data_IF_028845058391
#
_entry.id   IF_028845058391
#
_cell.length_a   1.000
_cell.length_b   1.000
_cell.length_c   1.000
_cell.angle_alpha   90.00
_cell.angle_beta   90.00
_cell.angle_gamma   90.00
#
_symmetry.space_group_name_H-M   'P 1'
#
loop_
_entity.id
_entity.type
_entity.pdbx_description
1 polymer ?
#
# COMPACT_ATOMS: atom_id res chain seq x y z
N UNK A 1 -2.73 19.14 5.41
CA UNK A 1 -1.70 18.74 5.21
C UNK A 1 -1.51 17.23 5.97
N UNK A 2 -1.99 16.73 6.29
CA UNK A 2 -1.69 15.52 6.50
C UNK A 2 -1.43 14.67 5.94
N UNK A 3 -0.50 14.80 5.16
CA UNK A 3 -0.11 14.11 4.04
C UNK A 3 -0.10 12.80 4.75
N UNK A 4 0.64 12.28 6.13
CA UNK A 4 0.95 10.57 5.95
C UNK A 4 -0.66 9.97 6.22
N UNK A 5 -1.78 10.83 6.77
CA UNK A 5 -2.92 9.98 6.49
C UNK A 5 -3.28 9.37 5.78
N UNK A 6 -3.50 10.50 4.54
CA UNK A 6 -3.84 10.07 3.21
C UNK A 6 -3.12 9.27 2.91
N UNK A 7 -1.38 8.95 2.70
CA UNK A 7 -1.02 8.20 2.18
C UNK A 7 -1.13 6.62 2.71
N UNK A 8 -1.55 6.82 3.71
CA UNK A 8 -2.21 5.19 4.66
C UNK A 8 -3.67 5.11 4.02
N UNK A 9 -4.38 6.02 3.67
CA UNK A 9 -6.05 5.73 3.09
C UNK A 9 -5.30 5.16 1.51
N UNK A 10 -4.59 5.94 0.77
CA UNK A 10 -4.77 5.09 -0.46
C UNK A 10 -4.01 4.13 -0.46
N UNK A 11 -3.26 3.53 0.88
CA UNK A 11 -2.58 1.96 0.71
C UNK A 11 -3.36 0.92 0.55
N UNK A 12 -5.01 0.87 1.35
CA UNK A 12 -6.19 0.52 1.07
C UNK A 12 -7.22 0.54 -0.37
N UNK A 13 -6.77 1.96 -0.92
CA UNK A 13 -7.81 2.19 -2.00
C UNK A 13 -6.92 1.94 -3.26
N UNK A 14 -5.81 2.21 -3.36
CA UNK A 14 -4.99 2.02 -4.96
C UNK A 14 -4.73 0.58 -5.03
N UNK A 15 -5.15 0.14 -6.70
CA UNK A 15 -4.88 -1.15 -6.82
C UNK A 15 -3.10 -1.24 -7.10
N UNK A 16 -2.71 -2.19 -7.82
CA UNK A 16 -1.28 -2.56 -8.09
C UNK A 16 -1.73 -2.43 -9.57
N UNK A 17 -1.43 -1.52 -10.67
CA UNK A 17 -1.44 -0.98 -12.25
C UNK A 17 -1.28 -1.94 -13.08
N UNK A 18 0.14 -3.08 -12.88
CA UNK A 18 0.94 -3.73 -13.42
C UNK A 18 1.33 -5.09 -12.53
N UNK A 19 2.01 -5.96 -13.72
CA UNK A 19 2.58 -7.13 -13.31
C UNK A 19 1.56 -8.04 -12.78
N UNK A 20 2.73 -8.80 -11.84
CA UNK A 20 1.73 -10.18 -11.73
C UNK A 20 0.67 -9.99 -10.50
N UNK A 21 1.02 -8.63 -9.78
CA UNK A 21 -0.17 -8.39 -8.76
C UNK A 21 -1.06 -7.56 -8.79
N UNK A 22 -0.97 -6.86 -10.67
CA UNK A 22 -2.14 -5.90 -11.08
C UNK A 22 -3.46 -6.41 -10.46
N UNK A 23 -4.21 -5.73 -10.20
CA UNK A 23 -5.54 -5.41 -9.19
C UNK A 23 -5.19 -5.78 -7.85
N UNK A 24 -4.39 -6.20 -6.89
CA UNK A 24 -4.30 -6.41 -5.44
C UNK A 24 -3.95 -4.71 -5.43
N UNK A 25 -4.82 -4.83 -3.92
CA UNK A 25 -4.36 -3.62 -2.83
C UNK A 25 -2.57 -3.39 -2.75
N UNK A 26 -2.53 -2.31 -2.50
CA UNK A 26 -0.77 -2.11 -2.20
C UNK A 26 -1.10 -3.08 -0.76
N UNK A 27 -2.22 -2.05 0.06
CA UNK A 27 -2.06 -2.66 1.60
C UNK A 27 -1.91 -4.30 1.49
N UNK A 28 -2.32 -4.97 0.40
CA UNK A 28 -2.49 -6.73 0.49
C UNK A 28 -1.50 -7.11 -0.48
N UNK A 29 -0.27 -6.50 -0.88
CA UNK A 29 0.92 -7.06 -1.44
C UNK A 29 1.48 -7.68 -0.62
N UNK A 30 2.02 -9.52 -0.88
CA UNK A 30 3.01 -9.84 -0.18
C UNK A 30 4.36 -9.31 0.56
N UNK A 31 4.87 -9.95 1.15
CA UNK A 31 6.02 -9.07 2.04
C UNK A 31 7.17 -9.22 1.16
N UNK A 32 7.30 -10.74 0.11
CA UNK A 32 8.19 -10.77 -0.43
C UNK A 32 8.60 -9.77 -1.81
N UNK A 33 7.17 -9.66 -2.43
CA UNK A 33 7.17 -8.75 -3.46
C UNK A 33 7.47 -7.23 -2.86
N UNK A 34 7.48 -6.83 -2.21
CA UNK A 34 7.64 -5.06 -1.20
C UNK A 34 9.08 -5.46 -0.91
N UNK A 35 9.66 -6.49 -0.62
CA UNK A 35 10.79 -6.32 -0.65
C UNK A 35 11.72 -6.45 -1.95
N UNK A 36 11.33 -7.34 -2.97
CA UNK A 36 11.93 -7.47 -4.12
C UNK A 36 12.35 -6.16 -4.56
N UNK A 37 10.95 -4.93 -4.66
CA UNK A 37 10.95 -3.72 -4.80
C UNK A 37 11.93 -2.89 -3.78
N UNK A 38 12.09 -3.27 -3.03
CA UNK A 38 13.06 -2.54 -1.80
C UNK A 38 14.53 -3.09 -2.08
N UNK A 39 14.83 -4.12 -3.04
CA UNK A 39 16.43 -4.43 -3.29
C UNK A 39 16.49 -4.00 -4.78
N UNK A 40 15.45 -3.85 -5.35
CA UNK A 40 15.47 -3.24 -7.13
C UNK A 40 15.27 -1.70 -7.44
N UNK A 41 14.72 -1.08 -6.54
CA UNK A 41 14.31 0.33 -6.84
C UNK A 41 12.72 0.01 -6.70
N UNK A 42 12.22 1.44 -5.84
CA UNK A 42 10.72 1.67 -6.33
C UNK A 42 10.67 2.64 -7.40
N UNK A 43 9.67 2.60 -8.21
CA UNK A 43 8.85 2.97 -9.07
C UNK A 43 8.79 4.52 -8.89
N UNK A 44 8.63 5.32 -9.43
CA UNK A 44 8.65 6.95 -9.14
C UNK A 44 7.05 7.31 -9.07
N UNK A 45 7.03 8.08 -8.31
CA UNK A 45 5.94 8.72 -8.31
C UNK A 45 5.21 8.80 -7.34
N UNK A 46 3.78 8.34 -7.27
CA UNK A 46 2.94 8.04 -6.02
C UNK A 46 3.11 6.65 -5.90
N UNK A 47 2.78 5.57 -7.32
CA UNK A 47 3.43 4.41 -6.91
C UNK A 47 4.17 4.01 -5.87
N UNK A 48 5.71 4.69 -6.34
CA UNK A 48 6.73 4.05 -5.67
C UNK A 48 6.48 4.58 -3.86
N UNK A 49 6.14 5.64 -4.01
CA UNK A 49 6.11 6.34 -2.41
C UNK A 49 5.07 5.07 -1.89
N UNK A 50 3.94 5.22 -2.43
CA UNK A 50 2.96 4.43 -1.76
C UNK A 50 3.89 2.80 -1.29
N UNK A 51 4.65 2.09 -2.45
CA UNK A 51 5.09 0.96 -2.12
C UNK A 51 6.34 0.59 -1.53
N UNK A 52 6.88 1.91 -0.90
CA UNK A 52 8.23 2.09 -0.32
C UNK A 52 7.29 1.86 1.60
N UNK A 53 6.01 2.78 1.54
CA UNK A 53 5.51 2.99 2.80
C UNK A 53 5.11 1.94 3.23
N UNK A 54 4.65 1.06 2.35
CA UNK A 54 4.12 -0.44 2.80
C UNK A 54 4.87 -1.24 2.74
N UNK A 55 5.96 -1.10 2.49
CA UNK A 55 7.18 -2.16 2.17
C UNK A 55 7.87 -2.13 4.32
N UNK A 56 7.66 -0.22 4.35
CA UNK A 56 8.22 -0.19 5.92
C UNK A 56 6.77 -0.92 6.69
N UNK A 57 6.02 -0.59 6.88
CA UNK A 57 4.78 -1.13 6.94
C UNK A 57 4.88 -2.47 7.46
N UNK A 58 5.25 -3.38 6.19
CA UNK A 58 5.13 -4.65 6.45
C UNK A 58 6.33 -4.95 7.47
N UNK A 59 7.15 -4.78 6.53
CA UNK A 59 8.26 -4.89 7.59
C UNK A 59 8.31 -4.82 9.21
N UNK A 60 7.84 -3.81 9.54
CA UNK A 60 7.51 -3.41 11.41
C UNK A 60 6.73 -4.66 11.77
N UNK A 61 6.20 -4.85 10.86
CA UNK A 61 4.95 -5.61 11.60
C UNK A 61 3.61 -5.12 12.12
N UNK A 62 3.71 -3.90 11.32
CA UNK A 62 2.56 -3.02 11.95
C UNK A 62 1.30 -3.07 10.60
N UNK A 63 1.35 -3.93 9.73
CA UNK A 63 -0.01 -4.53 8.91
C UNK A 63 -1.44 -3.94 9.67
N UNK A 64 -1.54 -4.57 10.60
CA UNK A 64 -2.81 -4.73 11.43
C UNK A 64 -3.32 -2.97 11.44
N UNK A 65 -2.70 -2.38 11.33
CA UNK A 65 -2.58 -0.55 11.58
C UNK A 65 -3.85 -0.25 10.51
N UNK A 66 -3.48 -1.17 9.26
CA UNK A 66 -4.72 -0.24 8.13
C UNK A 66 -5.65 -1.18 8.31
N UNK A 67 -6.43 -1.99 9.17
CA UNK A 67 -7.21 -2.43 9.25
C UNK A 67 -8.25 -1.52 9.36
N UNK A 68 -7.99 -0.29 10.92
CA UNK A 68 -8.91 0.35 10.52
C UNK A 68 -9.38 1.29 9.32
N UNK A 69 -8.38 1.76 8.47
CA UNK A 69 -8.56 2.29 7.00
C UNK A 69 -9.45 1.83 6.17
N UNK A 70 -9.08 0.48 6.01
CA UNK A 70 -10.15 -0.66 4.94
C UNK A 70 -11.77 -0.06 5.27
N UNK A 71 -11.95 0.20 6.76
CA UNK A 71 -13.45 0.63 7.03
C UNK A 71 -13.72 2.06 6.73
N UNK A 72 -12.82 3.14 6.74
CA UNK A 72 -12.84 4.26 6.43
C UNK A 72 -13.03 4.59 4.93
N UNK A 73 -12.59 3.37 3.90
CA UNK A 73 -12.55 3.57 2.85
C UNK A 73 -13.80 4.01 1.83
N UNK A 74 -14.25 4.75 0.83
CA UNK A 74 -15.16 4.77 0.56
C UNK A 74 -15.87 3.51 0.17
N UNK A 75 -17.42 2.81 0.61
CA UNK A 75 -18.10 1.97 0.52
C UNK A 75 -19.04 2.51 -0.31
N UNK A 76 -19.86 1.75 -1.24
CA UNK A 76 -20.97 2.25 -2.08
C UNK A 76 -21.92 0.92 -1.50
N UNK A 77 -21.41 0.32 -0.73
CA UNK A 77 -22.82 -0.39 -0.06
C UNK A 77 -23.06 0.38 1.18
N UNK A 78 -23.48 0.72 0.94
CA UNK A 78 -24.33 0.87 1.80
C UNK A 78 -24.96 2.15 1.67
#
# INVERSE_FOLDING_TARGET
MLPMSDALIRLVQVQMPYGKHKGTLIADLPGDYLNWFAREGFPPGELGRLLALMHEIDHNGLKHLLQPLRGAAPRDED
#
